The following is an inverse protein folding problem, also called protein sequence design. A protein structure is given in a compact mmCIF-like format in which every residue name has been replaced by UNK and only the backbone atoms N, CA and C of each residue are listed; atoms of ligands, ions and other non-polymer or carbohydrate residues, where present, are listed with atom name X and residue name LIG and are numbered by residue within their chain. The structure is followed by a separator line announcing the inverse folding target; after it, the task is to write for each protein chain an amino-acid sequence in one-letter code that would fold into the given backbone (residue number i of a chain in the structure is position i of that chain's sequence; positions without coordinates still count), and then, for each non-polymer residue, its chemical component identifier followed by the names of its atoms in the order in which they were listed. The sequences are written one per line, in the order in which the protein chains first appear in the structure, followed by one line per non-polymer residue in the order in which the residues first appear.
data_IF_115520649185
#
_entry.id   IF_115520649185
#
_cell.length_a   1.000
_cell.length_b   1.000
_cell.length_c   1.000
_cell.angle_alpha   90.00
_cell.angle_beta   90.00
_cell.angle_gamma   90.00
#
_symmetry.space_group_name_H-M   'P 1'
#
loop_
_entity.id
_entity.type
_entity.pdbx_description
1 polymer ?
#
# COMPACT_ATOMS: atom_id res chain seq x y z
N UNK A 1 -6.78 -27.77 -16.38
CA UNK A 1 -6.03 -26.64 -15.25
C UNK A 1 -5.25 -27.75 -14.19
N UNK A 2 -4.11 -27.28 -13.80
CA UNK A 2 -2.88 -28.45 -13.51
C UNK A 2 -2.99 -28.35 -12.09
N UNK A 3 -2.61 -28.95 -11.25
CA UNK A 3 -2.74 -29.00 -9.67
C UNK A 3 -1.82 -27.86 -9.23
N UNK A 4 -1.05 -27.30 -10.10
CA UNK A 4 0.01 -25.91 -9.36
C UNK A 4 -1.36 -24.80 -9.68
N UNK A 5 -1.62 -25.10 -11.08
CA UNK A 5 -2.16 -23.81 -11.45
C UNK A 5 -3.84 -23.43 -10.20
N UNK A 6 -4.54 -24.57 -9.68
CA UNK A 6 -5.21 -24.49 -9.04
C UNK A 6 -4.78 -23.92 -7.52
N UNK A 7 -4.20 -24.88 -6.92
CA UNK A 7 -3.01 -24.31 -5.72
C UNK A 7 -3.15 -22.49 -5.66
N UNK A 8 -2.34 -22.16 -7.12
CA UNK A 8 -1.82 -20.82 -7.31
C UNK A 8 -3.19 -19.68 -7.16
N UNK A 9 -4.31 -20.11 -7.73
CA UNK A 9 -5.61 -19.08 -7.73
C UNK A 9 -6.26 -19.23 -6.34
N UNK A 10 -5.94 -20.58 -5.33
CA UNK A 10 -6.69 -20.61 -4.10
C UNK A 10 -6.07 -20.00 -2.89
N UNK A 11 -4.62 -20.17 -3.20
CA UNK A 11 -3.27 -19.64 -2.41
C UNK A 11 -2.87 -17.80 -2.22
N UNK A 12 -3.55 -17.73 -3.43
CA UNK A 12 -3.42 -16.53 -3.64
C UNK A 12 -2.04 -15.51 -3.10
N UNK A 13 -1.07 -15.84 -4.13
CA UNK A 13 0.28 -15.29 -3.07
C UNK A 13 0.23 -13.85 -3.36
N UNK A 14 0.61 -13.13 -2.15
CA UNK A 14 0.51 -11.75 -2.01
C UNK A 14 2.18 -11.46 -1.42
N UNK A 15 2.37 -9.76 -1.76
CA UNK A 15 3.12 -9.44 -1.22
C UNK A 15 2.74 -8.01 -0.76
N UNK A 16 3.57 -7.48 0.40
CA UNK A 16 3.07 -6.30 1.11
C UNK A 16 3.96 -4.72 0.84
N UNK A 17 3.54 -4.10 0.37
CA UNK A 17 3.60 -2.06 0.07
C UNK A 17 4.07 -1.87 1.88
N UNK A 18 5.11 -2.10 2.20
CA UNK A 18 5.71 -2.29 3.54
C UNK A 18 5.57 -1.04 4.05
N UNK A 19 5.20 0.28 3.74
CA UNK A 19 4.82 1.81 3.86
C UNK A 19 3.61 1.69 4.74
N UNK A 20 2.53 0.99 4.08
CA UNK A 20 1.31 1.74 4.33
C UNK A 20 0.74 0.45 4.55
N UNK A 21 1.31 -0.63 4.53
CA UNK A 21 0.78 -2.35 5.55
C UNK A 21 -0.05 -2.86 4.07
N UNK A 22 -0.19 -2.70 2.74
CA UNK A 22 -1.34 -3.07 2.14
C UNK A 22 -1.18 -4.51 1.56
N UNK A 23 -1.88 -5.23 1.02
CA UNK A 23 -1.05 -6.73 0.56
C UNK A 23 -1.71 -6.76 -1.31
N UNK A 24 -0.96 -6.62 -1.91
CA UNK A 24 -0.97 -6.93 -3.35
C UNK A 24 -0.70 -8.23 -3.71
N UNK A 25 -1.27 -8.50 -4.84
CA UNK A 25 -1.22 -10.06 -5.32
C UNK A 25 0.41 -9.95 -6.30
N UNK A 26 1.12 -11.13 -5.80
CA UNK A 26 2.59 -11.30 -6.60
C UNK A 26 2.68 -11.07 -7.42
N UNK A 27 3.90 -9.92 -8.21
CA UNK A 27 4.25 -9.62 -9.41
C UNK A 27 5.21 -10.80 -10.00
N UNK A 28 5.89 -10.49 -11.05
CA UNK A 28 6.75 -11.68 -11.47
C UNK A 28 8.11 -11.90 -10.67
N UNK A 29 8.41 -10.79 -9.96
CA UNK A 29 9.81 -10.96 -8.84
C UNK A 29 9.32 -12.11 -8.02
N UNK A 30 8.39 -11.14 -7.46
CA UNK A 30 7.65 -12.38 -6.02
C UNK A 30 7.55 -14.36 -6.15
N UNK A 31 6.95 -14.17 -7.51
CA UNK A 31 6.97 -15.71 -8.10
C UNK A 31 7.97 -16.13 -8.29
N UNK A 32 9.18 -15.71 -8.80
CA UNK A 32 10.16 -15.96 -8.95
C UNK A 32 11.13 -17.11 -7.72
N UNK A 33 10.62 -16.08 -6.79
CA UNK A 33 11.50 -16.68 -5.48
C UNK A 33 9.90 -17.85 -4.79
N UNK A 34 9.24 -18.21 -5.06
CA UNK A 34 8.04 -19.08 -4.78
C UNK A 34 8.01 -20.40 -5.41
N UNK A 35 7.51 -21.42 -4.92
CA UNK A 35 6.96 -22.49 -5.41
C UNK A 35 6.16 -22.30 -6.87
N UNK A 36 5.57 -20.74 -7.18
CA UNK A 36 4.52 -20.91 -8.50
C UNK A 36 5.94 -20.30 -9.75
N UNK A 37 7.08 -20.65 -9.60
CA UNK A 37 8.11 -20.13 -10.32
C UNK A 37 7.67 -20.76 -11.51
N UNK A 38 7.79 -22.04 -11.57
CA UNK A 38 7.03 -22.81 -12.99
C UNK A 38 6.36 -21.97 -13.84
N UNK A 39 5.06 -21.77 -13.25
CA UNK A 39 3.72 -20.86 -14.08
C UNK A 39 4.26 -19.79 -14.73
N UNK A 40 5.94 -19.44 -14.30
CA UNK A 40 6.53 -18.24 -15.33
C UNK A 40 6.56 -18.58 -16.73
N UNK A 41 6.66 -19.91 -17.28
CA UNK A 41 6.62 -20.51 -18.29
C UNK A 41 5.68 -20.34 -19.15
N UNK A 42 4.77 -19.97 -18.79
CA UNK A 42 3.33 -19.46 -19.87
C UNK A 42 3.47 -18.38 -20.00
N UNK A 43 3.68 -18.11 -21.07
CA UNK A 43 4.06 -16.36 -22.17
C UNK A 43 2.62 -15.35 -21.44
N UNK A 44 1.75 -16.58 -21.27
CA UNK A 44 0.20 -15.43 -21.36
C UNK A 44 -0.06 -14.90 -19.72
N UNK A 45 0.21 -15.91 -19.33
CA UNK A 45 0.53 -15.47 -17.40
C UNK A 45 1.41 -14.64 -17.02
N UNK A 46 2.35 -14.60 -18.00
CA UNK A 46 4.12 -13.68 -17.81
C UNK A 46 3.51 -12.92 -17.72
N UNK A 47 2.27 -12.31 -19.06
CA UNK A 47 2.30 -11.12 -19.45
C UNK A 47 1.27 -10.54 -18.51
N UNK A 48 0.46 -11.47 -18.08
CA UNK A 48 -0.64 -10.75 -16.60
C UNK A 48 -0.23 -10.18 -15.61
N UNK A 49 1.05 -11.00 -15.53
CA UNK A 49 2.11 -10.73 -14.17
C UNK A 49 2.67 -9.56 -14.56
N UNK A 50 2.74 -8.92 -15.62
CA UNK A 50 3.81 -7.10 -15.91
C UNK A 50 2.74 -6.26 -15.80
N UNK A 51 1.72 -7.02 -15.67
CA UNK A 51 0.34 -5.55 -15.54
C UNK A 51 0.46 -5.81 -14.06
N UNK A 52 0.46 -6.50 -13.66
CA UNK A 52 0.53 -6.62 -12.12
C UNK A 52 1.95 -5.85 -11.40
N UNK A 53 2.81 -6.06 -12.07
CA UNK A 53 4.33 -5.08 -11.59
C UNK A 53 4.30 -3.81 -12.09
N UNK A 54 3.49 -3.50 -13.21
CA UNK A 54 3.23 -2.26 -13.61
C UNK A 54 2.32 -1.01 -12.60
N UNK A 55 1.31 -2.07 -12.08
CA UNK A 55 -0.13 -1.75 -11.10
C UNK A 55 0.90 -1.13 -9.75
N UNK A 56 1.42 -2.09 -9.46
CA UNK A 56 2.17 -1.60 -8.38
C UNK A 56 3.42 -0.72 -8.16
N UNK A 57 3.96 -0.85 -9.21
CA UNK A 57 4.72 0.59 -9.22
C UNK A 57 3.92 2.04 -9.67
N UNK A 58 2.92 2.23 -9.86
CA UNK A 58 2.30 2.77 -10.09
C UNK A 58 1.71 3.07 -8.66
N UNK A 59 1.30 2.44 -7.72
CA UNK A 59 0.97 2.39 -6.14
C UNK A 59 2.45 2.91 -5.13
N UNK A 60 3.34 2.47 -5.53
CA UNK A 60 4.97 2.83 -5.03
C UNK A 60 5.38 4.65 -5.44
N UNK A 61 4.96 4.51 -6.49
CA UNK A 61 5.05 5.75 -7.07
C UNK A 61 3.92 6.71 -6.13
N UNK A 62 2.96 6.53 -6.25
CA UNK A 62 1.87 7.04 -5.25
C UNK A 62 2.16 7.69 -3.73
N UNK A 63 2.81 6.47 -3.26
CA UNK A 63 3.40 6.63 -1.77
C UNK A 63 4.84 7.32 -2.05
N UNK A 64 5.43 7.37 -2.77
CA UNK A 64 6.47 8.47 -2.49
C UNK A 64 6.20 9.97 -3.25
N UNK A 65 4.61 9.81 -3.57
CA UNK A 65 4.59 11.25 -3.64
C UNK A 65 3.45 11.97 -2.55
N UNK A 66 2.73 10.97 -1.82
CA UNK A 66 2.44 11.18 -0.45
C UNK A 66 3.33 11.86 0.65
N UNK A 67 4.29 10.67 0.53
CA UNK A 67 5.90 10.28 1.55
C UNK A 67 6.50 12.63 1.05
N UNK A 68 6.49 12.78 0.05
CA UNK A 68 7.30 14.14 -0.38
C UNK A 68 6.14 14.96 0.08
N UNK A 69 5.05 15.00 -0.17
CA UNK A 69 3.78 15.97 0.55
C UNK A 69 4.14 16.06 1.93
N UNK A 70 3.74 15.19 2.47
CA UNK A 70 3.89 14.93 3.88
C UNK A 70 5.02 15.86 4.35
N UNK A 71 6.04 15.25 4.07
CA UNK A 71 7.56 15.83 4.18
C UNK A 71 7.86 17.42 4.07
N UNK A 72 7.28 18.00 3.31
CA UNK A 72 7.04 19.47 3.21
C UNK A 72 6.15 19.70 4.18
N UNK A 73 4.92 19.53 4.40
CA UNK A 73 4.51 19.85 5.21
C UNK A 73 4.92 19.96 6.56
N UNK A 74 5.10 18.80 6.79
CA UNK A 74 5.99 18.40 8.91
C UNK A 74 7.18 18.89 8.55
N UNK A 75 7.95 19.26 7.55
CA UNK A 75 9.30 20.27 7.97
C UNK A 75 10.36 20.56 8.64
N UNK A 76 9.24 21.29 9.33
CA UNK A 76 9.70 21.85 10.81
C UNK A 76 9.64 21.08 12.41
N UNK A 77 8.74 19.90 11.79
CA UNK A 77 8.48 19.05 12.91
C UNK A 77 9.43 17.55 12.95
N UNK A 78 10.02 17.05 14.35
CA UNK A 78 10.48 16.11 14.36
C UNK A 78 9.26 14.76 14.20
N UNK A 79 8.76 14.41 13.27
CA UNK A 79 7.93 13.12 12.64
C UNK A 79 8.92 12.05 12.39
N UNK A 80 8.09 11.41 12.98
CA UNK A 80 8.60 9.45 11.96
C UNK A 80 8.20 9.41 10.52
N UNK A 81 8.15 10.22 9.66
CA UNK A 81 7.79 9.70 8.31
C UNK A 81 6.96 8.74 7.86
N UNK A 82 7.33 7.27 8.00
CA UNK A 82 7.02 6.21 7.54
C UNK A 82 5.90 5.80 7.97
N UNK A 83 5.85 6.34 9.70
CA UNK A 83 4.49 6.32 10.30
C UNK A 83 3.75 6.89 9.94
N UNK A 84 3.99 8.02 10.00
CA UNK A 84 2.92 9.25 9.70
C UNK A 84 2.33 8.79 8.34
N UNK A 85 3.06 8.54 7.15
CA UNK A 85 2.74 7.67 5.71
C UNK A 85 1.27 6.80 6.44
N UNK A 86 1.91 5.55 6.84
CA UNK A 86 0.66 4.96 7.28
C UNK A 86 -0.47 5.67 7.87
N UNK A 87 0.00 5.98 8.60
CA UNK A 87 -1.38 6.43 9.74
C UNK A 87 -2.44 7.81 8.84
N UNK A 88 -1.90 8.56 7.75
CA UNK A 88 -2.55 9.14 6.99
C UNK A 88 -3.32 8.30 6.07
N UNK A 89 -2.80 7.59 5.48
CA UNK A 89 -3.51 6.40 4.56
C UNK A 89 -4.24 5.80 5.38
N UNK A 90 -4.11 5.24 6.72
CA UNK A 90 -4.90 4.30 7.29
C UNK A 90 -5.98 5.64 7.43
N UNK A 91 -5.92 6.44 8.19
CA UNK A 91 -7.06 7.47 8.73
C UNK A 91 -8.05 7.80 7.50
N UNK A 92 -7.43 7.97 6.71
CA UNK A 92 -8.51 8.98 5.51
C UNK A 92 -9.29 7.21 4.51
N UNK A 93 -8.56 5.99 4.79
CA UNK A 93 -9.45 5.41 3.76
C UNK A 93 -10.02 4.23 5.37
N UNK A 94 -9.71 4.75 6.08
CA UNK A 94 -10.25 2.87 7.09
C UNK A 94 -10.89 4.26 8.18
N UNK A 95 -10.56 5.65 8.37
CA UNK A 95 -11.20 5.90 9.95
C UNK A 95 -10.23 5.94 10.84
N UNK A 96 -10.79 6.31 12.04
CA UNK A 96 -10.11 6.49 13.48
C UNK A 96 -9.31 7.29 14.02
N UNK A 97 -8.62 7.48 15.05
CA UNK A 97 -8.03 8.61 15.71
C UNK A 97 -6.84 8.46 16.12
N UNK A 98 -6.02 8.96 16.28
CA UNK A 98 -4.39 9.09 16.70
C UNK A 98 -4.81 9.30 18.30
N UNK A 99 -3.73 9.01 18.94
CA UNK A 99 -4.11 8.94 20.33
C UNK A 99 -2.52 10.00 20.77
N UNK A 100 -3.07 10.89 22.01
CA UNK A 100 -1.94 11.99 22.54
C UNK A 100 -1.70 11.11 23.74
N UNK A 101 -0.69 11.89 24.10
CA UNK A 101 0.23 10.68 25.43
C UNK A 101 1.42 11.27 25.63
N UNK A 102 2.36 10.81 25.81
CA UNK A 102 3.85 11.21 26.16
C UNK A 102 4.35 11.17 24.57
N UNK A 103 3.77 11.02 23.10
CA UNK A 103 3.54 11.21 22.06
C UNK A 103 2.57 11.47 21.14
N UNK A 104 2.88 11.45 19.96
CA UNK A 104 1.07 11.01 19.12
C UNK A 104 1.80 9.46 18.57
N UNK A 105 0.61 9.00 18.56
CA UNK A 105 0.24 7.47 17.67
C UNK A 105 -0.67 7.27 17.56
N UNK A 106 -0.60 6.22 16.26
CA UNK A 106 -1.64 5.12 16.13
C UNK A 106 -1.04 4.24 15.46
N UNK A 107 -2.30 3.36 16.35
CA UNK A 107 -1.96 1.52 16.65
C UNK A 107 -0.82 2.05 17.93
N UNK A 108 -0.09 0.92 16.93
CA UNK A 108 1.44 0.85 18.27
C UNK A 108 2.83 1.81 17.45
N UNK A 109 2.78 2.50 16.46
CA UNK A 109 3.48 3.05 15.77
C UNK A 109 3.29 4.73 16.21
N UNK A 110 4.23 5.12 16.38
CA UNK A 110 4.89 6.27 17.56
C UNK A 110 5.08 7.18 16.08
N UNK A 111 4.43 8.44 15.98
CA UNK A 111 4.70 9.39 14.91
C UNK A 111 5.45 10.57 15.02
N UNK A 112 5.39 11.10 16.69
CA UNK A 112 6.39 12.23 17.27
C UNK A 112 6.11 12.39 18.48
N UNK A 113 7.18 12.49 19.04
CA UNK A 113 7.52 12.54 20.78
C UNK A 113 7.96 13.89 21.15
N UNK A 114 7.89 14.39 22.15
CA UNK A 114 8.17 15.81 22.35
C UNK A 114 7.28 16.70 23.56
N UNK A 115 7.58 17.58 23.73
CA UNK A 115 6.55 18.72 24.50
C UNK A 115 5.23 18.71 23.76
N UNK A 116 4.51 18.69 25.19
CA UNK A 116 2.94 18.89 24.49
C UNK A 116 2.39 20.11 24.02
N UNK A 117 3.20 21.13 23.48
CA UNK A 117 2.94 22.27 22.51
C UNK A 117 3.47 21.69 21.34
N UNK A 118 4.19 21.18 21.01
CA UNK A 118 4.95 20.49 19.83
C UNK A 118 3.95 19.83 19.19
N UNK A 119 3.52 17.94 20.51
CA UNK A 119 2.50 17.58 20.12
C UNK A 119 1.17 18.19 19.78
N UNK A 120 0.62 19.44 20.39
CA UNK A 120 -0.83 19.80 19.59
C UNK A 120 -0.69 20.46 18.31
N UNK A 121 0.50 20.83 17.91
CA UNK A 121 0.74 21.02 16.56
C UNK A 121 0.55 20.18 15.77
N UNK A 122 1.30 19.51 15.77
CA UNK A 122 1.23 18.33 15.28
C UNK A 122 -0.04 17.44 14.52
N UNK A 123 -0.91 17.14 15.84
CA UNK A 123 -2.04 16.78 15.97
C UNK A 123 -2.74 17.48 15.20
N UNK A 124 -3.00 18.87 15.52
CA UNK A 124 -4.11 19.58 14.30
C UNK A 124 -3.49 19.65 13.08
N UNK A 125 -2.19 19.39 12.63
CA UNK A 125 -1.61 19.53 11.04
C UNK A 125 -2.31 17.79 10.76
N UNK A 126 -2.18 16.67 11.49
CA UNK A 126 -3.01 15.51 11.23
C UNK A 126 -4.20 15.85 10.69
N UNK A 127 -5.30 16.43 11.81
CA UNK A 127 -6.60 16.22 11.49
C UNK A 127 -6.49 17.25 9.95
N UNK A 128 -5.75 18.66 9.68
CA UNK A 128 -6.02 19.53 8.86
C UNK A 128 -5.97 18.40 7.50
N UNK A 129 -5.04 17.72 7.42
CA UNK A 129 -4.11 16.89 6.30
C UNK A 129 -5.63 15.71 5.82
N UNK A 130 -6.27 14.85 6.62
CA UNK A 130 -7.49 14.58 6.68
C UNK A 130 -8.22 15.09 5.74
N UNK A 131 -8.07 16.85 5.54
CA UNK A 131 -9.26 17.31 5.12
C UNK A 131 -8.64 18.15 3.82
N UNK A 132 -7.57 17.97 3.02
CA UNK A 132 -6.66 18.37 2.46
C UNK A 132 -6.97 17.38 1.26
N UNK A 133 -7.36 17.70 0.17
CA UNK A 133 -8.56 17.10 -1.31
C UNK A 133 -6.81 16.79 -2.16
N UNK A 134 -6.14 17.10 -2.11
CA UNK A 134 -4.53 16.56 -2.78
C UNK A 134 -4.09 15.26 -2.05
N UNK A 135 -4.44 15.20 -0.74
CA UNK A 135 -3.86 14.05 -0.18
C UNK A 135 -4.61 12.93 0.50
N UNK A 136 -6.09 13.29 0.17
CA UNK A 136 -6.89 12.47 0.10
C UNK A 136 -7.05 11.85 -1.45
N UNK A 137 -7.11 12.06 -2.49
CA UNK A 137 -7.02 12.07 -4.22
C UNK A 137 -5.67 10.96 -3.87
N UNK A 138 -4.66 11.00 -3.71
CA UNK A 138 -3.67 10.53 -3.79
C UNK A 138 -3.45 8.87 -3.03
N UNK A 139 -4.46 8.76 -1.38
CA UNK A 139 -4.79 7.91 -0.75
C UNK A 139 -5.86 6.82 -1.37
N UNK A 140 -7.08 7.82 -2.01
CA UNK A 140 -7.81 7.09 -3.32
C UNK A 140 -7.65 6.35 -3.95
N UNK A 141 -6.47 6.92 -4.66
CA UNK A 141 -5.46 7.07 -5.86
C UNK A 141 -4.80 5.23 -5.38
N UNK A 142 -3.90 5.15 -4.58
CA UNK A 142 -3.34 3.82 -3.80
C UNK A 142 -4.53 2.56 -3.75
N UNK A 143 -5.58 3.16 -2.85
CA UNK A 143 -6.52 2.35 -2.69
C UNK A 143 -7.32 1.45 -4.12
N UNK A 144 -7.86 2.53 -4.93
CA UNK A 144 -8.15 2.30 -6.64
C UNK A 144 -7.37 1.50 -7.02
N UNK A 145 -6.39 1.32 -7.02
CA UNK A 145 -5.22 0.83 -7.48
C UNK A 145 -4.69 -0.75 -7.01
N UNK A 146 -5.08 -0.57 -5.57
CA UNK A 146 -5.32 -2.02 -4.67
C UNK A 146 -6.05 -3.06 -5.24
N UNK A 147 -7.11 -2.04 -5.58
CA UNK A 147 -8.82 -3.23 -5.75
C UNK A 147 -8.67 -3.64 -7.11
N UNK A 148 -7.82 -2.58 -7.80
CA UNK A 148 -8.15 -2.99 -9.27
C UNK A 148 -6.99 -4.41 -9.74
N UNK A 149 -5.84 -3.98 -8.97
CA UNK A 149 -4.74 -5.27 -8.61
C UNK A 149 -5.21 -6.74 -8.26
N UNK A 150 -6.02 -6.77 -7.06
CA UNK A 150 -7.13 -7.78 -6.73
C UNK A 150 -8.39 -8.07 -7.78
N UNK A 151 -8.87 -7.72 -8.31
CA UNK A 151 -9.85 -7.77 -9.84
C UNK A 151 -9.12 -8.07 -10.75
N UNK A 152 -7.56 -7.46 -11.34
CA UNK A 152 -6.99 -8.20 -12.14
C UNK A 152 -6.55 -9.42 -12.04
N UNK A 153 -6.24 -9.53 -11.18
CA UNK A 153 -5.78 -11.40 -10.28
C UNK A 153 -7.18 -12.22 -10.25
N UNK A 154 -8.43 -11.56 -9.63
CA UNK A 154 -9.16 -12.07 -9.65
C UNK A 154 -10.33 -12.72 -11.24
N UNK A 155 -9.75 -11.95 -12.05
CA UNK A 155 -10.69 -12.46 -13.51
C UNK A 155 -9.10 -12.60 -14.86
N UNK A 156 -8.20 -11.77 -14.44
CA UNK A 156 -7.30 -12.00 -15.97
C UNK A 156 -6.16 -12.94 -15.84
N UNK A 157 -5.76 -13.12 -14.52
CA UNK A 157 -5.00 -14.02 -14.17
C UNK A 157 -5.03 -15.42 -13.92
N UNK A 158 -6.95 -15.55 -13.40
CA UNK A 158 -7.02 -16.29 -13.54
C UNK A 158 -7.67 -17.28 -14.81
N UNK A 159 -8.08 -16.37 -16.15
CA UNK A 159 -8.28 -16.81 -17.44
C UNK A 159 -7.14 -17.34 -18.17
N UNK A 160 -5.95 -16.59 -17.73
CA UNK A 160 -4.94 -16.89 -18.36
C UNK A 160 -4.37 -18.28 -18.37
N UNK A 161 -4.75 -18.96 -16.63
CA UNK A 161 -4.12 -20.28 -16.34
C UNK A 161 -5.31 -21.02 -16.84
N UNK A 162 -6.31 -20.77 -17.38
CA UNK A 162 -7.17 -21.80 -18.13
C UNK A 162 -7.66 -21.76 -19.38
N UNK A 163 -6.92 -20.60 -20.40
CA UNK A 163 -6.94 -20.40 -22.02
C UNK A 163 -5.38 -21.11 -22.42
N UNK A 164 -5.03 -21.87 -21.13
CA UNK A 164 -3.33 -22.29 -21.45
C UNK A 164 -3.13 -23.97 -21.78
#
# INVERSE_FOLDING_TARGET
MDLMEKEYLEDKPSMDINIIEINVPCGIHCLENSKYRDLLKNENFRAQLEVVDSLTDLINTNVDTLKRELEDIFSNYNVNIYNLIYTIFRLIEYGGDVIIGNGIKYNDKIIAEGNFETLMQIYKKIEDIRKNSNIISICDEIRYLEEALWEHFNKNLRRSLYES
#
